data_IF_064166804952
#
_entry.id   IF_064166804952
#
_cell.length_a   1.000
_cell.length_b   1.000
_cell.length_c   1.000
_cell.angle_alpha   90.00
_cell.angle_beta   90.00
_cell.angle_gamma   90.00
#
_symmetry.space_group_name_H-M   'P 1'
#
loop_
_entity.id
_entity.type
_entity.pdbx_description
1 polymer ?
#
# COMPACT_ATOMS: atom_id res chain seq x y z
N UNK A 1 6.84 -8.48 -22.40
CA UNK A 1 6.15 -7.63 -22.29
C UNK A 1 4.94 -8.03 -22.00
N UNK A 2 5.05 -7.47 -20.49
CA UNK A 2 3.91 -8.51 -20.01
C UNK A 2 2.77 -7.67 -19.35
N UNK A 3 2.51 -6.57 -20.28
CA UNK A 3 1.48 -5.27 -20.04
C UNK A 3 0.31 -5.84 -20.02
N UNK A 4 -0.46 -6.18 -19.39
CA UNK A 4 -1.87 -6.53 -19.33
C UNK A 4 -2.61 -5.33 -19.06
N UNK A 5 -3.55 -5.17 -20.20
CA UNK A 5 -4.31 -3.97 -19.63
C UNK A 5 -4.84 -3.51 -18.11
N UNK A 6 -5.14 -4.39 -17.35
CA UNK A 6 -5.77 -5.06 -16.08
C UNK A 6 -4.41 -4.15 -15.11
N UNK A 7 -3.36 -4.18 -15.34
CA UNK A 7 -2.33 -3.42 -14.23
C UNK A 7 -2.58 -2.15 -14.48
N UNK A 8 -2.84 -1.00 -15.21
CA UNK A 8 -3.13 0.22 -15.39
C UNK A 8 -4.91 0.90 -15.48
N UNK A 9 -5.61 -0.50 -15.21
CA UNK A 9 -7.29 -0.68 -14.85
C UNK A 9 -7.75 -0.65 -13.32
N UNK A 10 -8.66 -0.54 -13.01
CA UNK A 10 -9.56 -0.49 -11.61
C UNK A 10 -10.57 -1.92 -12.59
N UNK A 11 -10.28 -2.92 -11.52
CA UNK A 11 -10.90 -4.04 -11.66
C UNK A 11 -11.60 -4.82 -10.73
N UNK A 12 -11.89 -4.49 -9.56
CA UNK A 12 -12.02 -5.13 -8.39
C UNK A 12 -13.45 -5.04 -8.49
N UNK A 13 -14.54 -3.89 -9.17
CA UNK A 13 -14.98 -3.39 -8.69
C UNK A 13 -16.41 -2.29 -9.42
N UNK A 14 -17.48 -2.14 -9.71
CA UNK A 14 -18.67 -1.27 -10.24
C UNK A 14 -18.92 0.22 -9.39
N UNK A 15 -19.01 0.80 -9.95
CA UNK A 15 -20.42 1.80 -9.86
C UNK A 15 -21.40 1.70 -10.18
N UNK A 16 -22.20 2.41 -9.34
CA UNK A 16 -23.87 2.36 -9.63
C UNK A 16 -24.09 3.97 -10.38
N UNK A 17 -23.10 4.93 -10.07
CA UNK A 17 -22.88 6.07 -10.32
C UNK A 17 -21.49 6.75 -11.09
N UNK A 18 -21.78 7.39 -12.29
CA UNK A 18 -20.26 7.89 -13.03
C UNK A 18 -19.55 6.62 -13.11
N UNK A 19 -19.58 5.86 -13.58
CA UNK A 19 -18.66 4.70 -13.66
C UNK A 19 -17.67 4.67 -14.59
N UNK A 20 -17.98 5.48 -15.93
CA UNK A 20 -16.82 5.78 -16.92
C UNK A 20 -15.68 6.82 -16.20
N UNK A 21 -16.25 7.94 -15.40
CA UNK A 21 -15.82 8.55 -15.04
C UNK A 21 -14.47 8.42 -13.74
N UNK A 22 -15.26 7.66 -12.59
CA UNK A 22 -14.67 6.64 -11.78
C UNK A 22 -13.58 6.12 -11.95
N UNK A 23 -13.59 4.99 -13.22
CA UNK A 23 -12.79 4.41 -13.93
C UNK A 23 -11.94 5.22 -14.28
N UNK A 24 -11.60 6.67 -15.11
CA UNK A 24 -10.67 7.00 -15.61
C UNK A 24 -10.08 7.67 -14.38
N UNK A 25 -10.75 8.59 -13.78
CA UNK A 25 -10.02 8.83 -12.44
C UNK A 25 -8.90 8.20 -11.69
N UNK A 26 -8.88 6.92 -11.68
CA UNK A 26 -8.56 6.09 -11.13
C UNK A 26 -7.78 4.68 -12.36
N UNK A 27 -7.49 5.95 -13.56
CA UNK A 27 -6.57 5.44 -14.36
C UNK A 27 -5.53 5.51 -13.98
N UNK A 28 -4.59 4.78 -14.31
CA UNK A 28 -2.84 5.32 -13.99
C UNK A 28 -2.45 4.26 -14.41
N UNK A 29 -1.51 5.11 -15.54
CA UNK A 29 0.05 4.30 -16.47
C UNK A 29 0.97 4.80 -15.37
N UNK A 30 1.89 3.84 -15.50
CA UNK A 30 3.12 3.81 -14.76
C UNK A 30 4.24 2.87 -15.90
N UNK A 31 5.70 2.71 -15.20
CA UNK A 31 6.72 1.81 -16.41
C UNK A 31 6.57 1.03 -15.37
N UNK A 32 6.29 -0.36 -15.82
CA UNK A 32 6.36 -1.68 -15.28
C UNK A 32 7.77 -2.14 -14.63
N UNK A 33 8.39 -1.63 -15.94
CA UNK A 33 10.01 -2.02 -15.64
C UNK A 33 10.94 -1.10 -14.99
N UNK A 34 10.27 -0.09 -14.91
CA UNK A 34 11.09 0.64 -13.48
C UNK A 34 10.70 0.44 -12.56
N UNK A 35 9.67 0.54 -12.56
CA UNK A 35 8.84 -0.07 -10.86
C UNK A 35 9.66 -1.45 -10.53
N UNK A 36 9.38 -2.14 -11.68
CA UNK A 36 10.76 -3.58 -10.85
C UNK A 36 12.24 -2.84 -10.47
N UNK A 37 12.46 -1.92 -11.39
CA UNK A 37 14.16 -1.66 -10.88
C UNK A 37 14.11 -1.16 -9.84
N UNK A 38 13.47 -0.04 -9.61
CA UNK A 38 12.71 0.96 -7.96
C UNK A 38 12.86 -0.11 -6.91
N UNK A 39 11.82 -1.26 -7.18
CA UNK A 39 11.79 -2.42 -6.35
C UNK A 39 12.99 -2.83 -5.76
N UNK A 40 13.35 -3.70 -6.98
CA UNK A 40 15.05 -4.88 -6.69
C UNK A 40 16.00 -3.69 -5.76
N UNK A 41 16.44 -2.28 -6.41
CA UNK A 41 17.10 -1.54 -5.56
C UNK A 41 17.26 -0.77 -4.12
N UNK A 42 15.37 -0.94 -3.62
CA UNK A 42 15.54 -1.24 -2.58
C UNK A 42 15.08 -2.02 -1.57
N UNK A 43 15.67 -3.25 -1.68
CA UNK A 43 16.00 -4.47 -1.74
C UNK A 43 17.92 -5.12 -1.88
N UNK A 44 18.53 -4.15 -2.26
CA UNK A 44 19.93 -4.21 -2.72
C UNK A 44 19.71 -5.50 -3.75
N UNK A 45 18.79 -5.57 -4.88
CA UNK A 45 18.86 -6.86 -5.45
C UNK A 45 19.23 -6.01 -7.50
N UNK A 46 19.12 -6.78 -7.93
CA UNK A 46 19.31 -6.38 -9.56
C UNK A 46 17.62 -6.62 -9.82
N UNK A 47 17.23 -5.52 -10.95
CA UNK A 47 15.91 -6.33 -12.10
C UNK A 47 15.54 -7.13 -12.34
N UNK A 48 16.37 -8.04 -13.03
CA UNK A 48 16.73 -9.64 -13.53
C UNK A 48 16.32 -10.26 -12.36
N UNK A 49 16.35 -10.34 -11.00
CA UNK A 49 16.22 -10.79 -10.22
C UNK A 49 14.98 -11.16 -9.97
N UNK A 50 13.80 -9.91 -10.62
CA UNK A 50 12.33 -9.96 -10.52
C UNK A 50 11.62 -11.22 -10.70
N UNK A 51 11.22 -12.61 -9.90
CA UNK A 51 10.74 -13.33 -10.71
C UNK A 51 8.90 -13.46 -10.76
N UNK A 52 8.36 -12.74 -9.98
CA UNK A 52 7.18 -12.59 -9.66
C UNK A 52 6.76 -11.09 -10.06
N UNK A 53 5.58 -10.25 -10.50
CA UNK A 53 5.20 -8.72 -10.17
C UNK A 53 3.66 -9.63 -10.91
N UNK A 54 2.55 -9.05 -10.11
CA UNK A 54 1.12 -9.20 -9.83
C UNK A 54 0.56 -8.42 -8.96
N UNK A 55 -0.88 -8.03 -9.43
CA UNK A 55 -1.57 -7.26 -8.91
C UNK A 55 -2.33 -7.41 -7.40
N UNK A 56 -1.49 -7.02 -6.59
CA UNK A 56 -2.52 -7.69 -5.41
C UNK A 56 -3.68 -7.52 -4.83
N UNK A 57 -4.07 -6.20 -4.87
CA UNK A 57 -5.04 -5.67 -4.47
C UNK A 57 -5.15 -4.36 -4.94
N UNK A 58 -6.22 -3.50 -5.16
CA UNK A 58 -6.72 -2.51 -5.53
C UNK A 58 -7.82 -1.86 -4.41
N UNK A 59 -7.61 -0.91 -3.61
CA UNK A 59 -8.39 -0.09 -3.20
C UNK A 59 -9.11 1.32 -3.66
N UNK A 60 -9.75 2.11 -2.88
CA UNK A 60 -10.49 2.94 -3.03
C UNK A 60 -9.14 4.27 -3.72
N UNK A 61 -8.37 4.33 -3.11
CA UNK A 61 -7.19 5.05 -2.93
C UNK A 61 -5.62 5.16 -3.71
N UNK A 62 -5.50 3.48 -3.67
CA UNK A 62 -4.11 2.96 -3.98
C UNK A 62 -4.33 1.73 -4.73
N UNK A 63 -3.33 1.07 -5.64
CA UNK A 63 -2.85 -0.31 -5.84
C UNK A 63 -1.76 -0.58 -5.21
N UNK A 64 -2.22 -1.91 -4.95
CA UNK A 64 -0.72 -2.55 -5.05
C UNK A 64 -0.10 -3.66 -5.36
N UNK A 65 1.16 -4.24 -5.48
CA UNK A 65 1.66 -5.02 -6.26
C UNK A 65 2.53 -5.81 -5.60
N UNK A 66 2.36 -6.83 -5.85
CA UNK A 66 3.36 -7.70 -4.83
C UNK A 66 4.65 -8.29 -6.30
N UNK A 67 5.88 -7.95 -5.18
CA UNK A 67 6.78 -8.09 -6.33
C UNK A 67 7.59 -9.29 -5.97
N UNK A 68 8.16 -10.74 -6.08
CA UNK A 68 9.05 -11.99 -5.81
C UNK A 68 10.39 -11.27 -6.39
N UNK A 69 11.40 -11.20 -5.03
CA UNK A 69 12.95 -10.58 -6.05
C UNK A 69 13.35 -11.66 -5.47
N UNK A 70 14.54 -12.46 -5.91
CA UNK A 70 15.64 -13.16 -5.24
C UNK A 70 15.15 -13.85 -3.67
N UNK A 71 13.98 -14.47 -3.51
CA UNK A 71 13.93 -14.23 -2.56
C UNK A 71 13.20 -13.84 -1.46
N UNK A 72 13.12 -12.73 -1.59
CA UNK A 72 12.43 -11.31 -0.78
C UNK A 72 11.07 -11.34 -1.46
N UNK A 73 10.16 -11.09 -0.39
CA UNK A 73 8.47 -10.39 -1.02
C UNK A 73 8.57 -8.78 -0.50
N UNK A 74 8.04 -8.04 -1.92
CA UNK A 74 8.07 -6.68 -1.48
C UNK A 74 6.41 -6.42 -2.40
N UNK A 75 6.11 -4.90 -1.51
CA UNK A 75 4.66 -4.67 -1.73
C UNK A 75 5.17 -3.15 -2.55
N UNK A 76 4.16 -2.77 -3.73
CA UNK A 76 4.65 -1.91 -4.44
C UNK A 76 3.21 -0.94 -4.55
N UNK A 77 2.89 0.05 -3.48
CA UNK A 77 1.93 0.74 -3.66
C UNK A 77 2.02 2.07 -4.43
N UNK A 78 0.75 2.26 -5.13
CA UNK A 78 0.84 3.49 -6.14
C UNK A 78 0.05 3.95 -5.77
N UNK A 79 -0.60 5.20 -5.24
CA UNK A 79 -1.83 6.07 -5.40
C UNK A 79 -2.46 6.66 -6.95
N UNK A 80 -3.71 6.34 -6.51
CA UNK A 80 -4.91 7.01 -7.88
C UNK A 80 -4.43 8.51 -8.20
N UNK A 81 -4.67 8.81 -9.29
CA UNK A 81 -4.15 10.20 -9.55
C UNK A 81 -5.01 11.60 -9.38
N UNK A 82 -6.53 10.68 -8.73
CA UNK A 82 -8.17 11.29 -8.06
C UNK A 82 -7.57 11.36 -6.50
N UNK A 83 -6.39 10.76 -5.95
CA UNK A 83 -6.26 10.98 -4.49
C UNK A 83 -5.19 12.30 -4.62
N UNK A 84 -6.24 13.26 -4.02
CA UNK A 84 -5.58 14.85 -3.73
C UNK A 84 -5.57 14.58 -2.13
N UNK A 85 -4.21 15.39 -1.83
CA UNK A 85 -3.02 16.50 -2.59
C UNK A 85 -2.15 15.08 -3.12
N UNK A 86 -1.75 15.31 -4.10
CA UNK A 86 -0.53 14.32 -4.81
C UNK A 86 0.88 13.68 -4.14
N UNK A 87 1.00 14.79 -3.61
CA UNK A 87 2.16 15.28 -3.20
C UNK A 87 2.51 14.63 -1.59
N UNK A 88 1.44 15.55 -0.85
CA UNK A 88 1.79 15.12 0.46
C UNK A 88 1.24 13.89 0.91
N UNK A 89 0.48 13.46 0.13
CA UNK A 89 -0.17 11.49 0.64
C UNK A 89 0.79 10.76 0.94
N UNK A 90 1.86 10.82 0.03
CA UNK A 90 2.82 9.71 -0.21
C UNK A 90 3.73 10.02 0.62
N UNK A 91 4.35 11.13 1.22
CA UNK A 91 5.12 11.95 2.03
C UNK A 91 4.81 11.84 3.51
N UNK A 92 3.11 12.09 3.83
CA UNK A 92 2.63 11.77 4.76
C UNK A 92 2.58 10.23 5.62
N UNK A 93 2.13 9.53 4.97
CA UNK A 93 1.79 8.35 4.88
C UNK A 93 3.25 7.57 5.08
N UNK A 94 4.19 7.73 4.78
CA UNK A 94 5.45 7.43 4.87
C UNK A 94 5.92 7.57 6.34
N UNK A 95 5.51 9.14 6.81
CA UNK A 95 6.02 9.84 7.80
C UNK A 95 5.08 9.34 8.93
N UNK A 96 4.14 9.15 9.03
CA UNK A 96 2.86 7.80 9.39
C UNK A 96 3.03 7.11 10.06
N UNK A 97 3.95 5.99 8.79
CA UNK A 97 4.37 5.17 9.22
C UNK A 97 5.46 4.66 10.21
N UNK A 98 6.26 5.81 9.65
CA UNK A 98 7.54 5.96 10.33
C UNK A 98 7.64 6.00 11.93
N UNK A 99 6.50 7.06 12.32
CA UNK A 99 5.95 7.01 13.49
C UNK A 99 5.55 6.41 14.56
N UNK A 100 4.35 5.56 13.54
CA UNK A 100 3.97 4.18 14.77
C UNK A 100 4.72 3.31 14.46
N UNK A 101 5.65 2.90 13.60
CA UNK A 101 6.65 2.22 13.82
C UNK A 101 7.82 2.35 15.13
N UNK A 102 8.22 3.60 15.76
CA UNK A 102 8.75 4.07 16.17
C UNK A 102 7.96 4.23 17.74
N UNK A 103 7.16 3.78 17.71
CA UNK A 103 5.61 3.70 18.96
C UNK A 103 5.90 1.90 19.16
N UNK A 104 6.50 1.05 18.62
CA UNK A 104 6.23 -0.16 18.76
C UNK A 104 5.03 -0.87 17.97
N UNK A 105 4.23 -0.47 17.50
CA UNK A 105 3.23 -0.90 16.16
C UNK A 105 3.93 -1.76 15.21
N UNK A 106 3.49 -3.10 14.62
CA UNK A 106 4.58 -3.97 13.72
C UNK A 106 3.65 -3.26 12.42
N UNK A 107 3.90 -2.27 11.81
CA UNK A 107 3.83 -2.02 10.52
C UNK A 107 4.59 -2.39 9.96
N UNK A 108 4.74 -2.55 8.45
CA UNK A 108 5.34 -3.05 7.26
C UNK A 108 6.51 -1.50 7.19
N UNK A 109 7.85 -2.08 7.17
CA UNK A 109 8.95 -0.95 6.46
C UNK A 109 8.97 -0.91 5.19
N UNK A 110 8.88 0.71 5.36
CA UNK A 110 9.21 1.57 3.91
C UNK A 110 10.32 1.24 3.67
N UNK A 111 10.87 0.56 2.52
CA UNK A 111 12.12 0.49 1.84
C UNK A 111 12.69 1.52 0.81
N UNK A 112 11.44 2.45 0.23
CA UNK A 112 11.63 2.93 -0.80
C UNK A 112 10.73 3.80 -0.96
N UNK A 113 10.39 5.51 -1.68
CA UNK A 113 9.13 5.66 -1.90
C UNK A 113 9.47 6.95 -3.03
N UNK A 114 9.01 7.38 -3.93
CA UNK A 114 8.91 8.61 -4.62
C UNK A 114 7.64 9.29 -4.20
N UNK A 115 7.48 10.76 -4.09
CA UNK A 115 6.36 11.41 -3.35
C UNK A 115 5.76 12.48 -4.78
N UNK A 116 6.35 12.33 -6.03
CA UNK A 116 6.74 12.79 -7.03
C UNK A 116 6.57 11.75 -8.14
N UNK A 117 5.92 12.35 -9.19
CA UNK A 117 5.60 11.33 -10.42
C UNK A 117 6.94 12.15 -11.42
N UNK A 118 7.48 12.39 -11.35
CA UNK A 118 8.59 13.09 -12.09
C UNK A 118 10.12 11.81 -11.83
N UNK A 119 9.82 10.65 -11.99
CA UNK A 119 11.32 9.97 -11.70
C UNK A 119 10.63 8.70 -13.08
N UNK A 120 11.47 7.88 -13.22
CA UNK A 120 11.29 7.04 -14.02
C UNK A 120 10.14 6.11 -13.80
N UNK A 121 9.58 5.80 -12.79
CA UNK A 121 8.09 4.94 -13.21
C UNK A 121 7.15 5.99 -13.75
N UNK A 122 7.22 7.09 -13.86
CA UNK A 122 6.15 8.10 -13.89
C UNK A 122 5.09 8.10 -13.25
N UNK A 123 5.11 7.81 -11.28
CA UNK A 123 4.28 7.97 -10.91
C UNK A 123 4.51 8.22 -9.53
N UNK A 124 4.04 8.30 -8.24
CA UNK A 124 4.43 8.43 -6.81
C UNK A 124 4.40 6.90 -6.58
N UNK A 125 5.06 6.59 -6.06
CA UNK A 125 5.27 5.13 -5.39
C UNK A 125 5.54 4.83 -3.83
N UNK A 126 5.35 3.23 -3.33
CA UNK A 126 6.05 3.24 -2.26
C UNK A 126 5.90 2.03 -2.11
N UNK A 127 7.75 1.39 -2.05
CA UNK A 127 8.19 0.13 -2.03
C UNK A 127 8.14 -0.13 -0.35
N UNK A 128 7.65 -1.13 -0.12
CA UNK A 128 7.47 -1.73 1.41
C UNK A 128 7.74 -2.91 1.74
N UNK A 129 8.00 -3.42 2.86
CA UNK A 129 7.96 -4.93 3.35
C UNK A 129 6.34 -5.75 3.18
N UNK A 130 6.34 -6.68 2.81
CA UNK A 130 4.71 -7.58 2.54
C UNK A 130 5.03 -7.93 4.12
N UNK A 131 4.04 -7.40 4.70
CA UNK A 131 3.38 -8.16 6.15
C UNK A 131 2.99 -9.70 5.89
N UNK A 132 3.44 -10.40 6.46
CA UNK A 132 3.11 -11.54 6.93
C UNK A 132 2.15 -11.98 7.78
N UNK A 133 1.19 -12.46 7.39
CA UNK A 133 -0.16 -12.47 8.08
C UNK A 133 -1.61 -13.29 6.66
N UNK A 134 -2.52 -13.33 7.63
CA UNK A 134 -3.76 -13.59 6.80
C UNK A 134 -4.34 -12.28 7.36
N UNK A 135 -5.40 -11.91 6.29
CA UNK A 135 -6.27 -10.34 6.46
C UNK A 135 -7.07 -11.33 7.86
N UNK A 136 -7.50 -10.44 8.61
CA UNK A 136 -8.53 -10.34 9.71
C UNK A 136 -10.00 -10.70 9.23
N UNK A 137 -10.28 -10.74 7.95
CA UNK A 137 -11.62 -10.28 7.72
C UNK A 137 -11.95 -11.81 7.24
N UNK A 138 -11.08 -12.49 6.37
CA UNK A 138 -11.04 -13.64 6.37
C UNK A 138 -11.43 -14.73 7.20
N UNK A 139 -10.79 -14.69 8.09
CA UNK A 139 -10.70 -15.99 9.33
C UNK A 139 -11.43 -15.20 10.66
N UNK A 140 -12.15 -13.80 10.15
CA UNK A 140 -12.82 -13.33 11.27
C UNK A 140 -14.18 -14.51 12.12
N UNK A 141 -14.72 -15.31 10.58
CA UNK A 141 -15.84 -16.08 11.13
C UNK A 141 -15.05 -17.54 12.13
N UNK A 142 -13.99 -17.63 11.20
CA UNK A 142 -13.32 -18.86 11.97
C UNK A 142 -12.88 -18.74 13.54
N UNK A 143 -12.29 -17.82 13.95
CA UNK A 143 -12.15 -17.12 15.15
C UNK A 143 -13.24 -17.65 15.67
N UNK A 144 -12.35 -18.31 17.42
CA UNK A 144 -13.35 -18.20 18.40
C UNK A 144 -13.66 -17.11 19.51
N UNK A 145 -15.11 -17.12 20.00
CA UNK A 145 -15.34 -15.87 20.85
C UNK A 145 -14.10 -15.38 21.70
N UNK A 146 -13.27 -16.33 22.21
CA UNK A 146 -12.35 -15.61 22.92
C UNK A 146 -11.06 -15.14 21.88
N UNK A 147 -10.84 -15.55 20.88
CA UNK A 147 -10.06 -15.29 20.05
C UNK A 147 -10.77 -13.23 19.28
N UNK A 148 -11.99 -13.53 19.32
CA UNK A 148 -12.23 -12.61 18.69
C UNK A 148 -12.58 -11.45 19.90
N UNK A 149 -12.45 -11.48 21.00
CA UNK A 149 -12.29 -10.95 22.17
C UNK A 149 -10.84 -10.26 21.82
N UNK A 150 -10.10 -10.93 22.29
CA UNK A 150 -8.40 -10.88 22.28
C UNK A 150 -7.94 -9.80 20.78
N UNK A 151 -8.58 -10.49 20.50
CA UNK A 151 -8.06 -9.39 19.17
C UNK A 151 -8.88 -7.74 19.04
N UNK A 152 -10.18 -7.46 19.59
CA UNK A 152 -10.87 -6.20 19.95
C UNK A 152 -10.10 -5.81 21.09
N UNK A 153 -9.84 -6.71 22.18
CA UNK A 153 -9.05 -6.02 23.05
C UNK A 153 -7.21 -5.31 22.66
N UNK A 154 -6.90 -6.01 21.87
CA UNK A 154 -5.59 -5.72 21.04
C UNK A 154 -5.75 -3.89 20.58
N UNK A 155 -6.88 -4.26 19.43
CA UNK A 155 -7.16 -2.88 19.20
C UNK A 155 -7.01 -1.74 19.70
N UNK A 156 -8.11 -1.97 20.53
CA UNK A 156 -8.46 -0.83 21.67
C UNK A 156 -7.23 -0.30 22.74
N UNK A 157 -6.04 -1.54 22.56
CA UNK A 157 -5.04 -0.85 23.48
C UNK A 157 -4.18 -0.06 22.37
N UNK A 158 -3.91 -0.47 21.40
CA UNK A 158 -3.45 0.32 19.87
C UNK A 158 -3.89 1.90 20.14
N UNK A 159 -4.81 1.72 20.36
CA UNK A 159 -5.90 3.42 20.26
C UNK A 159 -5.65 4.13 21.42
N UNK A 160 -5.22 3.20 22.60
CA UNK A 160 -5.45 3.99 24.00
C UNK A 160 -3.84 4.20 24.21
N UNK A 161 -2.86 3.41 23.73
CA UNK A 161 -1.89 3.75 23.37
C UNK A 161 -0.99 4.99 22.74
N UNK A 162 -2.03 4.78 21.40
CA UNK A 162 -1.63 6.29 20.78
C UNK A 162 -2.48 7.24 21.59
N UNK A 163 -3.39 7.28 21.93
CA UNK A 163 -4.34 8.47 22.92
C UNK A 163 -4.00 9.04 24.04
N UNK A 164 -3.42 8.59 24.92
CA UNK A 164 -3.02 8.65 25.82
C UNK A 164 -1.39 9.73 25.73
N UNK A 165 -0.97 9.74 24.67
CA UNK A 165 0.50 9.74 24.63
C UNK A 165 0.71 11.13 23.95
N UNK A 166 -0.89 12.17 23.41
CA UNK A 166 -0.56 13.34 23.54
C UNK A 166 -0.45 14.33 22.16
N UNK A 167 -0.95 13.60 21.12
CA UNK A 167 -0.66 14.25 19.81
C UNK A 167 -1.91 14.48 18.90
N UNK A 168 -2.84 15.39 19.21
CA UNK A 168 -4.11 15.60 19.03
C UNK A 168 -4.35 14.84 17.27
N UNK A 169 -5.05 14.37 16.96
CA UNK A 169 -5.88 13.80 15.84
C UNK A 169 -6.69 14.72 15.52
N UNK A 170 -6.27 15.82 15.17
CA UNK A 170 -7.02 17.23 14.23
C UNK A 170 -7.38 16.70 12.84
N UNK A 171 -8.70 16.11 12.95
CA UNK A 171 -8.97 15.85 11.30
C UNK A 171 -9.02 17.12 10.74
N UNK A 172 -8.01 17.48 9.58
CA UNK A 172 -7.64 18.67 8.81
C UNK A 172 -8.77 18.30 7.64
N UNK A 173 -9.91 19.23 7.39
CA UNK A 173 -10.92 18.88 6.34
C UNK A 173 -10.52 18.75 5.60
#
# INVERSE_FOLDING_TARGET
>A
MDDSPNLFQYTSGRWLYNESQQLKERYLYFNVAELKKAAAAAVGKDASKVHRFQKLAEGGFNRAFELSIDGCSVIARLPYPSTYPKHFSVASEVATMELVRSHGVPVPKVLGYSSTSDNAVGAEYIIMEKAVGRDLGDIWYELSEKERIKVVVQVARLDRGNFRRGECWGILY
#
